data_IF_237915959755
#
_entry.id   IF_237915959755
#
_cell.length_a   1.000
_cell.length_b   1.000
_cell.length_c   1.000
_cell.angle_alpha   90.00
_cell.angle_beta   90.00
_cell.angle_gamma   90.00
#
_symmetry.space_group_name_H-M   'P 1'
#
loop_
_entity.id
_entity.type
_entity.pdbx_description
1 polymer ?
#
# COMPACT_ATOMS: atom_id res chain seq x y z
N UNK A 1 15.27 -7.58 34.85
CA UNK A 1 15.57 -7.17 33.12
C UNK A 1 15.06 -8.60 32.39
N UNK A 2 13.64 -8.34 32.13
CA UNK A 2 12.89 -9.19 31.50
C UNK A 2 13.12 -8.85 30.03
N UNK A 3 13.60 -9.57 28.75
CA UNK A 3 12.83 -9.09 27.69
C UNK A 3 12.08 -9.63 27.35
N UNK A 4 11.07 -8.64 26.98
CA UNK A 4 9.96 -9.34 26.26
C UNK A 4 9.91 -10.02 25.39
N UNK A 5 9.34 -11.10 25.54
CA UNK A 5 9.39 -12.33 24.06
C UNK A 5 9.04 -11.98 23.49
N UNK A 6 9.14 -11.36 22.10
CA UNK A 6 8.39 -11.09 21.14
C UNK A 6 7.30 -12.77 20.52
N UNK A 7 6.55 -12.66 20.41
CA UNK A 7 5.40 -14.03 20.51
C UNK A 7 6.17 -14.97 18.59
N UNK A 8 6.67 -15.92 19.53
CA UNK A 8 7.20 -17.02 18.49
C UNK A 8 5.81 -17.62 18.15
N UNK A 9 5.89 -16.95 17.03
CA UNK A 9 4.81 -17.56 15.69
C UNK A 9 5.48 -18.70 15.23
N UNK A 10 5.09 -20.18 15.25
CA UNK A 10 5.04 -21.08 14.53
C UNK A 10 4.13 -21.64 13.36
N UNK A 11 3.91 -20.45 12.54
CA UNK A 11 3.20 -20.60 11.38
C UNK A 11 4.64 -20.11 9.62
N UNK A 12 4.09 -21.36 9.27
CA UNK A 12 5.14 -21.07 7.84
C UNK A 12 4.81 -19.10 7.38
N UNK A 13 6.04 -18.69 7.59
CA UNK A 13 6.10 -17.53 6.73
C UNK A 13 5.58 -18.07 5.36
N UNK A 14 4.66 -17.46 4.93
CA UNK A 14 4.40 -17.55 3.12
C UNK A 14 5.11 -16.61 2.31
N UNK A 15 5.98 -17.06 1.02
CA UNK A 15 7.10 -16.30 0.28
C UNK A 15 7.95 -16.80 0.34
N UNK A 16 9.28 -16.59 0.41
CA UNK A 16 10.72 -17.27 0.69
C UNK A 16 11.37 -17.52 1.85
N UNK A 17 10.21 -17.28 3.02
CA UNK A 17 10.48 -17.72 4.22
C UNK A 17 11.35 -16.92 5.39
N UNK A 18 11.49 -15.46 4.79
CA UNK A 18 12.11 -14.42 5.59
C UNK A 18 13.38 -13.45 4.97
N UNK A 19 13.81 -14.11 4.12
CA UNK A 19 14.75 -13.58 3.57
C UNK A 19 15.09 -12.32 3.49
N UNK A 20 13.90 -11.69 2.62
CA UNK A 20 13.62 -10.60 2.05
C UNK A 20 12.70 -9.91 3.56
N UNK A 21 12.25 -10.24 3.98
CA UNK A 21 12.17 -9.81 5.10
C UNK A 21 12.50 -8.90 6.31
N UNK A 22 13.73 -9.57 6.18
CA UNK A 22 15.37 -8.79 7.09
C UNK A 22 15.63 -7.93 6.29
N UNK A 23 15.54 -8.00 4.59
CA UNK A 23 16.24 -6.83 3.43
C UNK A 23 15.02 -5.40 3.95
N UNK A 24 14.44 -6.10 4.04
CA UNK A 24 13.33 -4.64 4.35
C UNK A 24 13.67 -4.37 5.64
N UNK A 25 13.95 -4.71 6.40
CA UNK A 25 14.77 -4.50 7.71
C UNK A 25 16.10 -3.41 7.53
N UNK A 26 16.77 -3.18 7.03
CA UNK A 26 17.69 -1.93 6.61
C UNK A 26 17.07 -0.89 6.25
N UNK A 27 15.68 -0.88 5.78
CA UNK A 27 15.21 0.68 5.58
C UNK A 27 14.26 1.19 6.70
N UNK A 28 14.45 1.44 7.40
CA UNK A 28 13.81 1.58 8.94
C UNK A 28 14.11 2.97 9.35
N UNK A 29 12.83 3.96 9.84
CA UNK A 29 13.50 4.97 10.34
C UNK A 29 12.54 4.62 12.54
N UNK A 30 13.29 5.70 13.23
CA UNK A 30 12.94 6.11 14.18
C UNK A 30 11.31 6.59 14.35
N UNK A 31 10.31 5.65 15.37
CA UNK A 31 9.22 5.88 15.98
C UNK A 31 8.68 5.71 16.88
N UNK A 32 7.87 6.33 17.46
CA UNK A 32 7.25 6.61 18.88
C UNK A 32 6.03 6.33 18.86
N UNK A 33 5.76 5.83 19.55
CA UNK A 33 4.06 5.76 20.20
C UNK A 33 3.21 7.03 20.37
N UNK A 34 2.21 7.01 19.76
CA UNK A 34 1.26 8.52 20.08
C UNK A 34 -0.27 7.79 20.81
N UNK A 35 -0.44 8.75 21.51
CA UNK A 35 -1.91 8.47 22.20
C UNK A 35 -3.10 8.86 21.24
N UNK A 36 -3.75 7.57 20.51
CA UNK A 36 -4.81 7.21 19.74
C UNK A 36 -6.23 6.00 20.35
N UNK A 37 -6.87 6.39 19.52
CA UNK A 37 -8.35 5.33 19.54
C UNK A 37 -8.99 4.39 18.43
N UNK A 38 -8.63 3.28 18.64
CA UNK A 38 -9.33 2.65 17.80
C UNK A 38 -11.48 3.18 17.59
N UNK A 39 -11.06 3.56 16.40
CA UNK A 39 -12.48 4.28 16.11
C UNK A 39 -13.26 3.38 15.33
N UNK A 40 -13.09 2.47 14.40
CA UNK A 40 -13.10 1.42 13.32
C UNK A 40 -12.68 0.16 13.44
N UNK A 41 -13.66 -0.46 13.56
CA UNK A 41 -12.53 -2.34 13.26
C UNK A 41 -13.63 -2.94 12.24
N UNK A 42 -12.77 -3.57 10.83
CA UNK A 42 -13.24 -4.23 10.47
C UNK A 42 -14.01 -5.61 10.76
N UNK A 43 -15.29 -6.13 10.56
CA UNK A 43 -15.54 -7.02 11.02
C UNK A 43 -15.32 -8.35 10.30
N UNK A 44 -14.96 -8.14 8.84
CA UNK A 44 -14.37 -9.17 8.50
C UNK A 44 -12.91 -10.19 8.62
N UNK A 45 -12.23 -9.38 9.63
CA UNK A 45 -11.25 -9.87 10.59
C UNK A 45 -11.98 -10.29 12.09
N UNK A 46 -12.91 -10.40 11.92
CA UNK A 46 -14.00 -10.93 13.43
C UNK A 46 -12.78 -12.32 14.19
N UNK A 47 -12.64 -12.32 14.85
CA UNK A 47 -12.00 -13.79 15.49
C UNK A 47 -10.76 -14.49 14.48
N UNK A 48 -10.11 -13.42 13.53
CA UNK A 48 -8.84 -14.36 12.58
C UNK A 48 -7.68 -13.26 12.68
N UNK A 49 -7.92 -11.87 12.98
CA UNK A 49 -6.41 -10.88 13.60
C UNK A 49 -5.30 -12.08 14.64
N UNK A 50 -3.97 -12.02 14.31
CA UNK A 50 -2.95 -12.74 14.99
C UNK A 50 -2.92 -11.85 15.86
N UNK A 51 -3.09 -10.84 15.95
CA UNK A 51 -2.82 -9.69 17.05
C UNK A 51 -4.29 -9.20 18.00
N UNK A 52 -4.72 -8.14 18.89
CA UNK A 52 -5.26 -7.92 19.95
C UNK A 52 -5.76 -6.41 19.01
N UNK A 53 -6.79 -6.26 18.66
CA UNK A 53 -7.35 -4.99 18.22
C UNK A 53 -8.28 -4.85 19.00
N UNK A 54 -8.98 -3.77 19.77
CA UNK A 54 -10.75 -3.54 20.17
C UNK A 54 -10.91 -2.42 19.72
N UNK A 55 -12.26 -2.22 18.92
CA UNK A 55 -12.70 -0.94 19.04
C UNK A 55 -12.85 0.04 20.67
N UNK A 56 -12.40 1.25 20.59
CA UNK A 56 -12.51 2.43 21.61
C UNK A 56 -11.56 2.37 22.62
N UNK A 57 -10.18 0.81 22.23
CA UNK A 57 -9.37 1.13 23.19
C UNK A 57 -8.21 1.82 22.16
N UNK A 58 -6.77 1.90 22.77
CA UNK A 58 -5.69 2.45 21.65
C UNK A 58 -5.33 1.61 21.05
N UNK A 59 -4.66 1.33 19.50
CA UNK A 59 -4.37 0.77 18.69
C UNK A 59 -2.12 0.77 19.77
N UNK A 60 -2.21 -0.47 19.60
CA UNK A 60 -1.08 -0.73 20.24
C UNK A 60 0.17 -0.42 19.27
N UNK A 61 0.15 -0.17 17.99
CA UNK A 61 1.24 -0.26 17.25
C UNK A 61 0.77 1.40 16.06
N UNK A 62 0.00 2.54 17.16
CA UNK A 62 0.29 3.64 16.42
C UNK A 62 1.43 4.11 16.60
N UNK A 63 2.76 4.05 16.10
CA UNK A 63 3.62 4.75 15.72
C UNK A 63 3.68 5.76 14.84
N UNK A 64 4.53 6.72 15.01
CA UNK A 64 5.15 7.88 14.22
C UNK A 64 6.08 8.24 14.15
N UNK A 65 6.88 8.26 12.89
CA UNK A 65 8.28 8.69 12.50
C UNK A 65 8.68 10.09 13.51
N UNK A 66 10.32 9.83 14.09
CA UNK A 66 10.48 11.02 14.72
C UNK A 66 11.78 11.41 14.01
N UNK A 67 12.36 12.72 14.24
CA UNK A 67 14.02 12.73 13.87
C UNK A 67 14.72 12.47 15.13
N UNK A 68 14.05 12.64 15.73
CA UNK A 68 14.75 12.95 17.21
C UNK A 68 13.85 12.23 18.13
N UNK A 69 13.65 11.17 18.45
CA UNK A 69 13.75 10.08 19.46
C UNK A 69 13.79 10.40 21.05
N UNK A 70 13.24 11.32 21.73
CA UNK A 70 13.50 11.56 23.18
C UNK A 70 14.30 10.68 23.93
N UNK A 71 15.08 11.25 24.71
CA UNK A 71 16.07 10.48 25.41
C UNK A 71 14.98 10.47 27.22
N UNK A 72 13.92 10.65 26.51
CA UNK A 72 13.34 10.46 28.83
C UNK A 72 13.11 9.25 28.24
N UNK A 73 13.39 8.29 29.34
CA UNK A 73 13.96 6.64 29.66
C UNK A 73 12.82 6.10 29.82
N UNK A 74 11.35 6.72 30.03
CA UNK A 74 10.29 5.87 29.62
C UNK A 74 9.95 6.01 27.89
N UNK A 75 10.15 6.49 27.60
CA UNK A 75 9.72 6.65 25.65
C UNK A 75 10.49 5.12 25.31
N UNK A 76 9.60 4.56 24.26
CA UNK A 76 10.03 3.60 23.55
C UNK A 76 10.51 3.64 22.25
N UNK A 77 11.32 4.05 21.62
CA UNK A 77 11.65 3.80 20.38
C UNK A 77 11.76 2.62 19.74
N UNK A 78 10.53 2.85 18.11
CA UNK A 78 10.40 1.71 17.76
C UNK A 78 11.01 2.01 16.45
N UNK A 79 11.32 1.28 15.56
CA UNK A 79 12.07 1.13 14.02
C UNK A 79 10.87 0.04 13.19
N UNK A 80 10.16 0.95 12.40
CA UNK A 80 9.30 1.29 11.64
C UNK A 80 9.77 1.08 10.29
N UNK A 81 9.59 -0.02 9.35
CA UNK A 81 10.29 -0.25 7.79
C UNK A 81 9.22 0.47 7.17
N UNK A 82 10.04 1.55 6.47
CA UNK A 82 9.88 2.40 5.71
C UNK A 82 8.83 1.31 4.14
N UNK A 83 8.01 2.28 3.34
CA UNK A 83 7.51 1.92 2.57
C UNK A 83 8.35 2.43 0.99
N UNK A 84 8.43 2.18 0.00
CA UNK A 84 9.68 2.60 -0.38
C UNK A 84 8.90 3.42 -1.81
N UNK A 85 8.12 4.76 -1.29
CA UNK A 85 7.41 5.75 -2.52
C UNK A 85 8.34 6.22 -3.54
N UNK A 86 8.68 5.70 -4.71
CA UNK A 86 9.17 6.48 -5.72
C UNK A 86 8.62 7.97 -6.01
N UNK A 87 9.66 9.17 -5.91
CA UNK A 87 9.30 10.16 -6.23
C UNK A 87 9.80 10.30 -7.71
N UNK A 88 9.06 11.09 -8.45
CA UNK A 88 9.50 12.17 -9.96
C UNK A 88 10.88 12.24 -10.15
N UNK A 89 11.87 12.13 -11.14
CA UNK A 89 12.96 12.23 -11.30
C UNK A 89 13.93 13.48 -10.83
N UNK A 90 12.88 14.29 -10.08
CA UNK A 90 13.81 15.51 -9.85
C UNK A 90 13.21 15.93 -8.41
N UNK A 91 11.88 15.00 -7.63
CA UNK A 91 11.68 15.25 -6.35
C UNK A 91 11.99 13.89 -5.67
N UNK A 92 13.01 14.22 -4.23
CA UNK A 92 12.56 13.04 -3.64
C UNK A 92 11.98 12.11 -3.41
N UNK A 93 11.78 11.15 -3.19
CA UNK A 93 10.96 9.89 -2.73
C UNK A 93 10.16 10.45 -0.94
N UNK A 94 8.66 10.43 -1.57
CA UNK A 94 8.21 10.77 0.17
C UNK A 94 6.84 9.69 0.03
N UNK A 95 7.15 9.63 1.47
CA UNK A 95 5.79 8.46 1.89
C UNK A 95 5.63 9.18 3.66
N UNK A 96 4.28 8.41 3.43
CA UNK A 96 4.01 8.34 4.98
C UNK A 96 3.48 7.16 5.83
N UNK A 97 3.97 5.98 5.22
CA UNK A 97 3.65 4.65 5.25
C UNK A 97 4.47 3.80 5.74
N UNK A 98 4.10 3.17 6.58
CA UNK A 98 5.12 2.12 7.64
C UNK A 98 4.69 0.50 7.16
N UNK A 99 5.60 -0.13 7.53
CA UNK A 99 5.30 -1.78 7.43
C UNK A 99 5.86 -2.07 8.97
N UNK A 100 4.09 -2.65 9.79
CA UNK A 100 4.93 -2.73 10.88
C UNK A 100 5.57 -4.34 11.78
N UNK A 101 4.90 -5.24 10.83
CA UNK A 101 5.43 -6.45 10.63
C UNK A 101 4.53 -7.55 9.37
N UNK A 102 5.23 -8.86 9.42
CA UNK A 102 4.51 -9.64 8.52
C UNK A 102 4.56 -11.16 9.09
N UNK A 103 2.52 -11.25 9.18
CA UNK A 103 2.42 -12.32 10.07
C UNK A 103 1.30 -12.84 8.89
N UNK A 104 1.22 -14.65 8.67
CA UNK A 104 0.18 -14.87 7.82
C UNK A 104 -1.11 -15.03 8.69
N UNK A 105 -2.48 -14.59 7.84
CA UNK A 105 -3.69 -14.33 8.88
C UNK A 105 -4.80 -14.58 7.62
N UNK A 106 -5.99 -15.03 7.66
CA UNK A 106 -6.91 -14.35 6.71
C UNK A 106 -8.30 -13.99 7.40
N UNK A 107 -8.88 -13.30 6.46
CA UNK A 107 -10.20 -12.84 6.58
C UNK A 107 -11.11 -13.86 6.78
N UNK A 108 -12.25 -13.73 7.21
CA UNK A 108 -13.66 -14.47 7.12
C UNK A 108 -14.09 -14.94 6.27
N UNK A 109 -13.15 -14.29 4.91
CA UNK A 109 -14.02 -14.91 3.44
C UNK A 109 -12.79 -15.74 3.01
N UNK A 110 -11.91 -15.92 3.62
CA UNK A 110 -11.23 -16.74 3.17
C UNK A 110 -9.46 -16.27 2.06
N UNK A 111 -9.68 -14.82 2.22
CA UNK A 111 -8.23 -14.19 1.75
C UNK A 111 -6.89 -13.87 2.37
N UNK A 112 -6.00 -14.16 2.11
CA UNK A 112 -5.02 -14.17 2.46
C UNK A 112 -4.12 -12.85 2.48
N UNK A 113 -3.46 -12.71 3.61
CA UNK A 113 -2.83 -11.59 4.10
C UNK A 113 -1.41 -11.90 4.93
N UNK A 114 -0.56 -11.35 4.94
CA UNK A 114 1.32 -11.51 5.01
C UNK A 114 1.39 -9.96 5.56
N UNK A 115 1.41 -9.06 4.98
CA UNK A 115 2.15 -7.73 5.61
C UNK A 115 1.10 -6.94 6.16
N UNK A 116 1.34 -5.67 7.11
CA UNK A 116 0.42 -5.21 8.10
C UNK A 116 1.28 -4.35 7.66
N UNK A 117 0.49 -3.06 6.63
CA UNK A 117 0.92 -1.47 6.70
C UNK A 117 0.10 -0.76 7.58
N UNK A 118 0.69 0.49 8.14
CA UNK A 118 0.06 1.89 8.47
C UNK A 118 0.33 2.64 7.64
N UNK A 119 -0.77 3.63 7.49
CA UNK A 119 -1.08 5.21 6.85
C UNK A 119 -1.19 6.16 7.75
N UNK A 120 -0.42 7.52 7.73
CA UNK A 120 -0.96 8.32 8.41
C UNK A 120 -0.10 8.60 9.66
N UNK A 121 1.33 7.91 9.53
CA UNK A 121 2.50 8.28 10.30
C UNK A 121 3.69 8.91 10.20
N UNK A 122 3.58 10.10 9.81
CA UNK A 122 4.39 11.07 9.91
C UNK A 122 5.11 11.16 8.32
N UNK A 123 5.61 12.20 7.53
CA UNK A 123 6.54 11.79 6.03
C UNK A 123 7.63 11.54 6.79
N UNK A 124 8.65 10.98 5.53
CA UNK A 124 10.13 10.89 5.00
C UNK A 124 10.01 11.10 3.89
N UNK A 125 11.66 11.63 3.90
CA UNK A 125 12.03 11.09 2.54
C UNK A 125 13.15 9.86 2.56
N UNK A 126 13.14 9.81 1.05
CA UNK A 126 13.81 9.14 0.72
C UNK A 126 15.00 9.24 -0.39
N UNK A 127 16.43 9.01 -0.56
CA UNK A 127 17.32 9.71 -1.11
C UNK A 127 17.85 8.24 -1.57
N UNK A 128 17.63 8.03 -3.46
CA UNK A 128 17.47 7.00 -4.00
C UNK A 128 19.11 6.86 -4.12
N UNK A 129 20.13 8.09 -3.95
CA UNK A 129 21.26 7.74 -4.25
C UNK A 129 22.25 7.42 -3.56
N UNK A 130 21.35 7.49 -2.11
CA UNK A 130 22.07 7.22 -0.63
C UNK A 130 21.29 5.80 -0.33
N UNK A 131 20.23 5.27 -0.34
CA UNK A 131 19.51 4.12 -0.51
C UNK A 131 19.32 3.86 1.04
N UNK A 132 19.20 5.88 1.67
CA UNK A 132 18.53 6.11 2.81
C UNK A 132 17.40 6.55 3.22
N UNK A 133 16.84 6.25 4.14
CA UNK A 133 15.38 7.34 4.30
C UNK A 133 15.60 8.26 5.08
N UNK A 134 14.77 9.29 5.66
CA UNK A 134 15.01 10.25 6.92
C UNK A 134 13.57 10.64 6.97
N UNK A 135 13.09 11.17 7.99
CA UNK A 135 12.16 11.87 8.75
C UNK A 135 12.09 13.37 8.12
N UNK A 136 10.92 13.65 7.30
CA UNK A 136 11.49 14.35 6.48
C UNK A 136 10.96 15.95 7.56
N UNK A 137 11.07 17.02 7.70
CA UNK A 137 10.69 18.29 8.01
C UNK A 137 9.50 18.87 7.09
N UNK A 138 8.59 19.16 8.14
CA UNK A 138 7.75 19.36 8.11
C UNK A 138 7.34 20.64 6.43
N UNK A 139 7.00 20.43 5.41
CA UNK A 139 6.79 21.07 4.66
C UNK A 139 5.17 21.31 4.38
N UNK A 140 4.51 22.68 4.24
CA UNK A 140 3.17 22.88 4.54
C UNK A 140 3.00 22.03 3.21
N UNK A 141 2.13 20.64 3.56
CA UNK A 141 1.33 20.07 2.35
C UNK A 141 0.01 20.56 2.17
N UNK A 142 -0.81 20.54 1.57
CA UNK A 142 -2.30 20.98 1.52
C UNK A 142 -3.21 20.37 2.45
N UNK A 143 -4.44 21.27 2.56
CA UNK A 143 -5.24 21.54 3.80
C UNK A 143 -5.08 19.48 4.42
N UNK A 144 -5.40 18.29 3.75
CA UNK A 144 -5.81 17.30 3.37
C UNK A 144 -4.30 16.40 3.75
N UNK A 145 -3.44 16.94 3.73
CA UNK A 145 -1.77 15.80 4.03
C UNK A 145 -1.09 16.57 4.85
N UNK A 146 -1.10 17.38 5.51
CA UNK A 146 -0.43 18.09 6.44
C UNK A 146 0.47 17.34 7.43
N UNK A 147 1.94 17.47 7.75
CA UNK A 147 2.70 16.31 8.26
C UNK A 147 2.42 14.82 8.00
N UNK A 148 2.17 14.25 6.47
CA UNK A 148 1.98 13.24 6.20
C UNK A 148 0.92 12.51 6.76
N UNK A 149 0.09 13.21 7.49
CA UNK A 149 -1.49 12.77 8.27
C UNK A 149 -2.20 12.08 7.16
N UNK A 150 -2.84 11.35 7.68
CA UNK A 150 -4.09 10.81 6.84
C UNK A 150 -5.53 11.79 7.65
N UNK A 151 -6.54 12.28 7.03
CA UNK A 151 -7.98 12.82 7.41
C UNK A 151 -9.09 11.59 7.26
N UNK A 152 -10.05 11.49 8.67
CA UNK A 152 -11.01 10.39 8.38
C UNK A 152 -11.78 10.38 7.50
N UNK A 153 -12.15 11.70 6.71
CA UNK A 153 -12.87 11.06 5.69
C UNK A 153 -12.61 10.89 4.47
N UNK A 154 -10.79 10.78 4.30
CA UNK A 154 -10.45 10.30 3.10
C UNK A 154 -10.20 8.54 3.83
N UNK A 155 -9.86 8.22 4.69
CA UNK A 155 -10.05 6.69 5.26
C UNK A 155 -10.64 5.94 5.00
N UNK A 156 -12.03 6.39 5.38
CA UNK A 156 -13.85 5.91 4.60
C UNK A 156 -13.63 5.49 3.68
N UNK A 157 -13.12 6.73 2.88
CA UNK A 157 -13.31 6.58 1.56
C UNK A 157 -12.45 5.19 1.23
N UNK A 158 -11.19 5.31 0.90
CA UNK A 158 -10.25 4.23 1.26
C UNK A 158 -10.96 3.01 1.30
N UNK A 159 -11.33 2.99 2.45
CA UNK A 159 -11.87 1.66 3.06
C UNK A 159 -13.57 1.41 2.30
N UNK A 160 -14.11 2.39 2.22
CA UNK A 160 -15.44 1.88 1.36
C UNK A 160 -15.03 1.36 -0.06
N UNK A 161 -13.93 1.98 -0.87
CA UNK A 161 -13.50 1.61 -1.78
C UNK A 161 -12.74 -0.05 -1.99
N UNK A 162 -12.03 0.14 -0.79
CA UNK A 162 -11.51 -1.28 -0.65
C UNK A 162 -12.35 -2.34 -0.65
N UNK A 163 -13.19 -2.36 0.24
CA UNK A 163 -14.54 -3.27 0.26
C UNK A 163 -15.69 -3.12 -0.65
N UNK A 164 -15.25 -2.26 -1.89
CA UNK A 164 -16.36 -2.67 -2.97
C UNK A 164 -15.42 -3.55 -3.78
N UNK A 165 -14.12 -3.19 -4.12
CA UNK A 165 -13.55 -3.75 -4.90
C UNK A 165 -13.43 -5.33 -4.42
N UNK A 166 -13.30 -5.66 -3.33
CA UNK A 166 -13.16 -7.07 -3.05
C UNK A 166 -14.32 -7.60 -3.03
N UNK A 167 -15.55 -7.21 -2.66
CA UNK A 167 -16.77 -7.47 -2.97
C UNK A 167 -17.12 -7.80 -4.59
N UNK A 168 -16.35 -7.14 -5.28
CA UNK A 168 -16.39 -7.11 -7.18
C UNK A 168 -15.24 -8.28 -7.69
N UNK A 169 -14.62 -9.17 -6.54
CA UNK A 169 -13.21 -9.84 -7.03
C UNK A 169 -12.34 -9.27 -7.63
N UNK A 170 -12.04 -7.87 -7.35
CA UNK A 170 -10.93 -7.29 -7.50
C UNK A 170 -9.99 -7.24 -6.34
N UNK A 171 -8.72 -7.46 -6.72
CA UNK A 171 -7.55 -7.69 -5.70
C UNK A 171 -7.25 -6.44 -5.11
N UNK A 172 -7.37 -6.16 -3.99
CA UNK A 172 -6.78 -5.08 -3.04
C UNK A 172 -6.38 -5.27 -1.68
N UNK A 173 -6.29 -4.66 -1.22
CA UNK A 173 -5.78 -4.68 0.14
C UNK A 173 -7.13 -4.43 0.75
N UNK A 174 -6.91 -4.59 2.16
CA UNK A 174 -7.91 -4.76 3.14
C UNK A 174 -7.49 -3.37 4.62
N UNK A 175 -8.63 -2.54 4.55
CA UNK A 175 -8.21 -1.89 6.21
C UNK A 175 -8.72 -3.10 7.21
N UNK A 176 -7.84 -3.00 8.27
CA UNK A 176 -8.53 -3.95 9.16
C UNK A 176 -8.58 -2.80 10.12
N UNK A 177 -8.62 -1.43 10.48
CA UNK A 177 -8.78 -0.82 11.27
C UNK A 177 -8.62 0.62 11.25
N UNK A 178 -9.10 1.10 11.84
CA UNK A 178 -8.97 3.29 11.87
C UNK A 178 -9.20 3.32 13.09
N UNK A 179 -7.92 4.28 13.15
CA UNK A 179 -7.51 4.97 14.84
C UNK A 179 -7.65 6.44 14.46
N UNK A 180 -8.53 6.99 15.79
CA UNK A 180 -8.26 8.64 15.86
C UNK A 180 -6.42 8.94 16.66
N UNK A 181 -6.20 9.91 16.24
CA UNK A 181 -5.13 10.47 17.36
C UNK A 181 -5.28 11.45 17.68
N UNK A 182 -4.82 11.70 18.93
CA UNK A 182 -5.17 12.17 20.29
C UNK A 182 -3.70 12.81 20.35
N UNK A 183 -3.05 12.38 20.08
CA UNK A 183 -1.44 12.93 19.68
C UNK A 183 -1.01 12.81 18.07
N UNK A 184 0.26 13.83 17.92
CA UNK A 184 1.15 13.65 16.78
C UNK A 184 2.29 14.18 17.59
N UNK A 185 3.27 13.84 16.13
CA UNK A 185 4.93 14.28 16.41
C UNK A 185 5.05 15.17 15.37
N UNK A 186 5.48 16.65 16.45
CA UNK A 186 5.82 17.66 15.25
C UNK A 186 7.31 17.59 14.18
N UNK A 187 7.76 18.98 13.99
CA UNK A 187 9.12 18.71 13.31
C UNK A 187 10.31 18.54 14.08
N UNK A 188 10.12 18.54 15.55
CA UNK A 188 11.25 18.78 16.47
C UNK A 188 11.33 17.21 17.20
N UNK A 189 9.97 16.32 16.81
CA UNK A 189 10.19 15.16 17.32
C UNK A 189 9.30 15.20 18.47
N UNK A 190 8.69 16.52 19.06
CA UNK A 190 7.71 16.32 20.23
C UNK A 190 6.71 16.19 19.35
N UNK A 191 6.33 15.06 20.65
CA UNK A 191 4.60 14.86 20.86
C UNK A 191 3.54 15.91 21.12
N UNK A 192 2.97 16.66 20.84
CA UNK A 192 2.45 17.43 20.72
C UNK A 192 0.46 16.87 20.64
N UNK A 193 -0.16 17.57 21.65
CA UNK A 193 -2.11 16.82 21.29
C UNK A 193 -2.43 16.97 19.89
N UNK A 194 -3.42 16.45 19.41
CA UNK A 194 -4.21 17.32 17.88
C UNK A 194 -4.89 18.67 18.13
N UNK A 195 -5.06 18.88 19.65
CA UNK A 195 -5.38 19.76 19.65
C UNK A 195 -4.36 21.50 19.67
N UNK A 196 -3.61 20.89 20.35
CA UNK A 196 -2.75 21.96 20.39
C UNK A 196 -1.98 22.03 18.75
N UNK A 197 -1.25 20.46 18.18
CA UNK A 197 -1.43 20.89 16.85
C UNK A 197 -2.39 22.02 16.10
N UNK A 198 -3.82 22.05 16.05
CA UNK A 198 -4.74 22.68 15.24
C UNK A 198 -4.53 24.19 15.76
N UNK A 199 -4.79 24.55 16.99
CA UNK A 199 -4.50 25.76 17.89
C UNK A 199 -2.94 26.35 17.33
N UNK A 200 -1.87 25.93 17.36
CA UNK A 200 -1.22 26.48 16.56
C UNK A 200 -0.77 26.51 15.15
N UNK A 201 -1.98 26.36 14.36
CA UNK A 201 -2.12 25.60 12.82
C UNK A 201 -0.97 25.04 12.25
N UNK A 202 -0.40 24.12 13.21
CA UNK A 202 0.56 22.71 12.44
C UNK A 202 -0.31 22.10 11.81
N UNK A 203 -1.78 22.06 11.62
CA UNK A 203 -2.50 20.97 11.05
C UNK A 203 -3.61 22.19 11.20
N UNK A 204 -4.76 21.80 9.67
CA UNK A 204 -5.75 22.95 9.50
C UNK A 204 -7.18 22.31 10.36
N UNK A 205 -7.77 23.21 11.10
CA UNK A 205 -8.53 23.46 11.77
C UNK A 205 -9.58 21.93 11.78
N UNK A 206 -10.35 21.81 10.46
CA UNK A 206 -11.33 20.81 10.18
C UNK A 206 -10.60 19.53 10.05
N UNK A 207 -9.10 19.08 10.15
CA UNK A 207 -8.48 17.74 10.16
C UNK A 207 -9.05 17.08 11.12
N UNK A 208 -9.34 15.68 11.08
CA UNK A 208 -9.45 14.43 12.13
C UNK A 208 -8.74 13.45 11.77
N UNK A 209 -7.26 13.65 12.42
CA UNK A 209 -6.48 13.10 11.85
C UNK A 209 -6.55 11.40 12.21
N UNK A 210 -6.26 10.63 11.51
CA UNK A 210 -5.77 8.94 11.76
C UNK A 210 -5.13 8.50 11.06
N UNK A 211 -4.83 6.93 12.02
CA UNK A 211 -3.89 6.06 10.94
C UNK A 211 -4.84 4.89 10.68
N UNK A 212 -4.50 4.58 9.78
CA UNK A 212 -5.21 3.30 8.64
C UNK A 212 -4.48 2.08 8.88
N UNK A 213 -4.62 1.30 9.48
CA UNK A 213 -4.27 0.04 9.68
C UNK A 213 -4.56 -0.93 7.90
N UNK A 214 -3.65 -1.53 7.52
CA UNK A 214 -4.15 -2.34 5.69
C UNK A 214 -3.02 -3.23 5.64
N UNK A 215 -4.06 -4.44 5.54
CA UNK A 215 -3.39 -5.38 5.34
C UNK A 215 -3.05 -6.09 4.03
N UNK A 216 -1.82 -6.59 3.36
CA UNK A 216 -1.77 -7.14 2.01
C UNK A 216 -1.41 -8.37 2.02
N UNK A 217 -1.38 -8.71 1.05
CA UNK A 217 -0.23 -10.09 0.66
C UNK A 217 1.07 -9.80 0.42
N UNK A 218 1.62 -8.49 -0.24
CA UNK A 218 2.66 -8.15 -0.04
C UNK A 218 2.86 -6.78 -0.04
N UNK A 219 3.35 -5.49 0.69
CA UNK A 219 3.42 -4.10 0.23
C UNK A 219 4.21 -3.87 -0.85
N UNK A 220 5.00 -4.57 -1.66
CA UNK A 220 5.81 -4.25 -2.53
C UNK A 220 5.13 -3.88 -3.72
N UNK A 221 5.21 -3.25 -4.29
CA UNK A 221 5.04 -2.36 -5.68
C UNK A 221 6.36 -2.64 -6.79
N UNK A 222 5.58 -2.49 -7.95
CA UNK A 222 6.21 -2.20 -9.12
C UNK A 222 7.10 -1.58 -9.44
N UNK A 223 6.53 -0.47 -8.61
CA UNK A 223 7.76 0.77 -8.86
C UNK A 223 8.86 0.57 -7.94
N UNK A 224 8.44 0.17 -7.10
CA UNK A 224 9.67 -0.26 -5.77
C UNK A 224 10.86 -1.16 -6.28
N UNK A 225 10.53 -2.23 -7.91
CA UNK A 225 11.76 -2.94 -8.66
C UNK A 225 12.46 -1.45 -9.46
N UNK A 226 12.32 -0.19 -9.17
CA UNK A 226 13.53 0.66 -9.74
C UNK A 226 14.36 1.34 -8.12
N UNK A 227 14.24 0.59 -7.28
CA UNK A 227 14.74 1.48 -5.61
C UNK A 227 15.53 1.05 -5.34
N UNK A 228 16.56 -0.76 -5.29
CA UNK A 228 16.99 -0.97 -4.41
C UNK A 228 18.14 -1.61 -5.32
N UNK A 229 18.78 -1.79 -6.06
CA UNK A 229 19.57 -2.47 -6.32
C UNK A 229 18.96 -3.72 -7.30
N UNK A 230 19.78 -4.75 -7.93
CA UNK A 230 19.16 -5.55 -8.83
C UNK A 230 18.96 -7.03 -7.60
N UNK A 231 19.55 -7.24 -6.73
CA UNK A 231 19.81 -8.43 -5.71
C UNK A 231 18.45 -7.99 -4.35
N UNK A 232 17.82 -6.93 -4.17
CA UNK A 232 16.60 -6.29 -3.42
C UNK A 232 15.51 -6.82 -5.17
N UNK A 233 15.75 -6.40 -5.72
CA UNK A 233 14.49 -6.09 -6.58
C UNK A 233 14.52 -7.80 -6.86
N UNK A 234 15.70 -8.66 -7.50
CA UNK A 234 15.54 -9.99 -7.11
C UNK A 234 14.34 -10.56 -6.12
N UNK A 235 15.54 -10.23 -4.83
CA UNK A 235 14.45 -11.32 -4.15
C UNK A 235 13.03 -10.65 -3.33
N UNK A 236 12.41 -9.49 -3.56
CA UNK A 236 10.82 -8.88 -3.74
C UNK A 236 10.56 -10.19 -4.83
N UNK A 237 10.87 -9.99 -5.82
CA UNK A 237 10.15 -10.45 -6.96
C UNK A 237 10.30 -12.49 -6.81
N UNK A 238 11.08 -12.73 -6.39
CA UNK A 238 11.16 -14.39 -5.91
C UNK A 238 10.04 -14.30 -4.79
N UNK A 239 9.76 -13.28 -3.56
CA UNK A 239 9.13 -13.38 -2.55
C UNK A 239 7.74 -13.09 -3.08
N UNK A 240 7.50 -12.29 -3.94
CA UNK A 240 6.21 -12.28 -4.76
C UNK A 240 5.51 -13.54 -5.16
N UNK A 241 6.57 -13.81 -6.34
CA UNK A 241 6.34 -15.07 -6.95
C UNK A 241 6.17 -16.81 -6.21
N UNK A 242 6.20 -16.71 -5.03
CA UNK A 242 6.45 -17.60 -4.07
C UNK A 242 5.04 -17.80 -3.42
N UNK A 243 4.61 -16.67 -3.04
CA UNK A 243 3.19 -16.04 -2.47
C UNK A 243 2.27 -16.50 -3.25
N UNK A 244 1.99 -15.82 -4.47
CA UNK A 244 1.80 -16.14 -5.81
C UNK A 244 1.35 -17.53 -5.55
N UNK A 245 2.42 -18.44 -5.86
CA UNK A 245 2.37 -19.97 -6.13
C UNK A 245 1.53 -20.67 -4.80
N UNK A 246 1.64 -20.27 -3.68
CA UNK A 246 0.95 -20.72 -2.34
C UNK A 246 -0.25 -20.36 -2.34
N UNK A 247 -1.02 -19.38 -2.99
CA UNK A 247 -2.16 -18.81 -2.65
C UNK A 247 -2.81 -19.78 -4.11
N UNK A 248 -1.83 -20.47 -5.48
CA UNK A 248 -2.49 -20.41 -6.00
C UNK A 248 -2.08 -21.89 -5.92
N UNK A 249 -2.25 -22.56 -4.40
CA UNK A 249 -1.97 -24.12 -4.31
C UNK A 249 -1.32 -24.90 -5.02
N UNK A 250 0.55 -24.27 -5.99
CA UNK A 250 1.08 -24.67 -6.62
C UNK A 250 2.55 -24.97 -5.56
N UNK A 251 3.13 -25.34 -6.01
CA UNK A 251 4.46 -25.92 -5.36
C UNK A 251 5.59 -24.19 -6.02
N UNK A 252 5.98 -23.73 -4.77
CA UNK A 252 6.85 -22.47 -5.17
C UNK A 252 8.27 -22.52 -5.77
N UNK A 253 8.56 -24.13 -5.52
CA UNK A 253 10.05 -24.04 -6.66
C UNK A 253 9.57 -24.55 -8.19
N UNK A 254 8.33 -24.94 -8.35
CA UNK A 254 7.92 -24.90 -9.86
C UNK A 254 7.41 -24.19 -10.43
N UNK A 255 6.74 -23.04 -9.93
CA UNK A 255 6.15 -22.22 -10.98
C UNK A 255 6.91 -21.68 -11.39
N UNK A 256 7.13 -21.33 -12.93
CA UNK A 256 7.91 -20.47 -13.44
C UNK A 256 7.56 -19.16 -13.50
N UNK A 257 8.54 -18.05 -13.52
CA UNK A 257 8.62 -16.77 -14.06
C UNK A 257 7.43 -16.96 -15.46
N UNK A 258 8.07 -17.76 -16.27
CA UNK A 258 6.26 -17.06 -17.28
C UNK A 258 4.89 -17.65 -16.72
N UNK A 259 4.82 -19.01 -16.08
CA UNK A 259 3.70 -18.69 -15.09
C UNK A 259 3.33 -17.99 -14.34
N UNK A 260 4.05 -16.85 -13.53
CA UNK A 260 3.81 -15.81 -12.76
C UNK A 260 3.29 -14.37 -13.25
N UNK A 261 4.51 -14.58 -14.43
CA UNK A 261 3.86 -13.20 -15.50
C UNK A 261 2.50 -13.36 -16.04
N UNK A 262 2.05 -15.05 -16.31
CA UNK A 262 0.87 -15.13 -17.11
C UNK A 262 -0.38 -14.92 -16.61
N UNK A 263 0.24 -15.13 -15.28
CA UNK A 263 -0.87 -15.02 -14.00
C UNK A 263 -1.31 -13.34 -13.38
N UNK A 264 -0.07 -13.04 -13.67
CA UNK A 264 -0.13 -11.41 -13.40
C UNK A 264 -0.89 -10.49 -14.32
N UNK A 265 -0.61 -10.64 -15.17
CA UNK A 265 -1.05 -10.28 -17.22
C UNK A 265 -2.61 -10.62 -16.76
N UNK A 266 -3.25 -11.34 -16.78
CA UNK A 266 -4.51 -12.11 -16.47
C UNK A 266 -5.07 -11.20 -16.01
N UNK A 267 -4.80 -11.24 -14.65
CA UNK A 267 -5.23 -10.84 -13.21
C UNK A 267 -5.39 -9.26 -13.37
N UNK A 268 -4.27 -8.22 -13.81
CA UNK A 268 -4.55 -6.89 -13.86
C UNK A 268 -5.20 -6.94 -15.08
N UNK A 269 -5.33 -7.74 -16.35
CA UNK A 269 -6.65 -6.89 -17.02
C UNK A 269 -8.02 -7.71 -16.77
N UNK A 270 -8.15 -8.39 -15.80
CA UNK A 270 -9.38 -8.63 -15.54
C UNK A 270 -9.97 -7.16 -14.92
N UNK A 271 -9.22 -7.32 -13.52
CA UNK A 271 -8.94 -6.22 -12.45
C UNK A 271 -9.40 -4.84 -13.13
N UNK A 272 -8.97 -4.54 -14.32
CA UNK A 272 -9.14 -3.04 -15.41
C UNK A 272 -10.50 -3.13 -15.81
N UNK A 273 -10.84 -4.37 -15.80
CA UNK A 273 -11.89 -4.41 -16.77
C UNK A 273 -13.63 -4.80 -15.95
N UNK A 274 -13.14 -5.15 -14.55
CA UNK A 274 -14.07 -5.03 -13.03
C UNK A 274 -14.27 -3.54 -12.82
N UNK A 275 -13.29 -2.65 -12.87
CA UNK A 275 -13.36 -1.20 -12.43
C UNK A 275 -13.97 -0.88 -13.31
N UNK A 276 -14.10 -0.89 -14.37
CA UNK A 276 -14.49 -0.73 -15.92
C UNK A 276 -16.20 -0.72 -15.49
N UNK A 277 -16.66 -1.99 -15.31
CA UNK A 277 -18.18 -2.53 -15.18
C UNK A 277 -18.22 -1.74 -13.89
N UNK A 278 -17.97 -1.95 -13.18
CA UNK A 278 -18.67 -1.01 -12.13
C UNK A 278 -18.89 0.54 -12.19
N UNK A 279 -18.56 1.21 -13.24
CA UNK A 279 -18.75 2.61 -13.98
C UNK A 279 -17.65 3.51 -12.97
N UNK A 280 -16.65 3.33 -12.43
CA UNK A 280 -15.31 3.61 -11.47
C UNK A 280 -14.17 3.75 -12.85
N UNK A 281 -13.48 4.70 -12.19
CA UNK A 281 -12.22 5.41 -12.79
C UNK A 281 -11.52 5.43 -11.63
N UNK A 282 -9.80 4.99 -11.24
CA UNK A 282 -9.15 4.92 -10.24
C UNK A 282 -8.08 6.35 -10.29
N UNK A 283 -7.86 6.29 -12.15
CA UNK A 283 -7.21 7.61 -11.91
C UNK A 283 -5.83 7.35 -11.99
N UNK A 284 -5.34 6.31 -11.31
CA UNK A 284 -3.53 6.37 -10.83
C UNK A 284 -3.09 4.56 -10.65
N UNK A 285 -3.50 4.24 -11.72
CA UNK A 285 -3.15 2.50 -12.47
C UNK A 285 -1.86 2.76 -12.50
N UNK A 286 -0.98 3.60 -12.09
CA UNK A 286 0.58 3.39 -12.63
C UNK A 286 1.24 2.56 -11.21
N UNK A 287 2.60 2.37 -11.75
CA UNK A 287 3.07 1.17 -11.17
C UNK A 287 3.64 1.26 -9.98
N UNK A 288 3.31 2.72 -9.32
CA UNK A 288 3.79 3.06 -7.98
C UNK A 288 2.25 2.53 -7.34
N UNK A 289 0.97 2.17 -7.90
CA UNK A 289 0.06 1.60 -6.99
C UNK A 289 -0.43 0.51 -7.41
N UNK A 290 0.43 -0.26 -7.95
CA UNK A 290 0.28 -1.91 -8.32
C UNK A 290 1.31 -2.86 -7.33
N UNK A 291 0.65 -3.86 -6.69
CA UNK A 291 2.22 -4.75 -5.47
C UNK A 291 2.36 -5.66 -6.76
N UNK A 292 3.28 -6.39 -6.76
CA UNK A 292 4.12 -7.31 -7.41
C UNK A 292 3.08 -8.63 -7.17
N UNK A 293 1.93 -8.99 -5.60
CA UNK A 293 0.76 -9.55 -5.93
C UNK A 293 -0.20 -9.46 -6.92
N UNK A 294 -0.51 -8.57 -7.56
CA UNK A 294 -1.12 -7.84 -8.58
C UNK A 294 -2.39 -7.42 -7.87
N UNK A 295 -2.69 -6.63 -6.94
CA UNK A 295 -3.46 -5.81 -5.93
C UNK A 295 -3.06 -4.71 -6.20
N UNK A 296 -4.44 -4.18 -6.36
CA UNK A 296 -4.61 -2.59 -7.01
C UNK A 296 -5.27 -1.80 -5.82
N UNK A 297 -3.50 -1.11 -5.19
CA UNK A 297 -3.87 0.03 -3.86
C UNK A 297 -4.07 1.36 -4.21
N UNK A 298 -3.90 2.20 -2.39
CA UNK A 298 -3.79 3.85 -3.09
C UNK A 298 -5.33 4.22 -3.42
N UNK A 299 -6.99 4.05 -3.11
CA UNK A 299 -7.92 4.79 -3.46
C UNK A 299 -8.45 5.54 -3.44
N UNK A 300 -8.07 6.54 -2.74
CA UNK A 300 -8.43 7.75 -2.71
C UNK A 300 -8.95 8.49 -3.98
N UNK A 301 -8.36 8.05 -5.04
CA UNK A 301 -8.52 9.09 -6.25
C UNK A 301 -9.66 8.14 -6.83
N UNK A 302 -10.05 7.13 -6.70
CA UNK A 302 -11.10 6.11 -7.25
C UNK A 302 -12.36 7.05 -6.86
N UNK A 303 -12.93 7.04 -8.01
CA UNK A 303 -14.64 7.46 -8.33
C UNK A 303 -15.50 7.47 -9.29
N UNK A 304 -16.66 7.31 -8.74
CA UNK A 304 -17.65 7.56 -10.39
C UNK A 304 -16.92 7.99 -11.54
N UNK A 305 -17.23 7.89 -12.46
CA UNK A 305 -16.71 8.12 -14.21
C UNK A 305 -18.43 9.73 -14.15
N UNK A 306 -19.43 9.30 -14.05
CA UNK A 306 -20.54 10.06 -13.89
C UNK A 306 -19.95 11.52 -13.64
N UNK A 307 -19.36 11.34 -12.19
CA UNK A 307 -18.95 12.32 -11.36
C UNK A 307 -18.23 13.31 -11.58
N UNK A 308 -16.97 12.36 -12.11
CA UNK A 308 -16.14 12.97 -12.94
C UNK A 308 -16.24 13.94 -14.02
N UNK A 309 -17.18 13.39 -15.24
CA UNK A 309 -17.55 13.83 -16.04
C UNK A 309 -18.41 15.13 -15.89
N UNK A 310 -19.45 15.40 -14.59
CA UNK A 310 -19.99 16.10 -14.15
C UNK A 310 -19.40 17.19 -13.72
N UNK A 311 -17.81 16.80 -12.65
CA UNK A 311 -17.19 17.67 -12.73
C UNK A 311 -16.15 18.66 -13.27
N UNK A 312 -15.72 18.19 -14.27
CA UNK A 312 -14.95 18.57 -15.84
C UNK A 312 -16.32 19.30 -16.36
N UNK A 313 -17.14 19.40 -16.92
CA UNK A 313 -18.26 19.99 -17.38
C UNK A 313 -18.17 21.61 -16.60
N UNK A 314 -17.92 21.26 -15.20
CA UNK A 314 -18.26 22.65 -14.73
C UNK A 314 -17.05 23.42 -15.02
N UNK A 315 -15.81 22.95 -15.37
CA UNK A 315 -14.74 23.72 -15.77
C UNK A 315 -14.65 23.99 -17.37
N UNK A 316 -15.85 23.76 -17.75
CA UNK A 316 -15.83 23.60 -19.58
C UNK A 316 -15.02 22.63 -20.13
N UNK A 317 -14.44 21.78 -19.57
CA UNK A 317 -14.06 20.61 -20.16
C UNK A 317 -15.00 19.41 -20.22
N UNK A 318 -15.32 18.52 -21.61
CA UNK A 318 -16.12 17.84 -22.16
C UNK A 318 -15.15 16.29 -22.32
N UNK A 319 -14.99 15.71 -21.23
CA UNK A 319 -14.53 13.87 -21.36
C UNK A 319 -15.15 13.14 -21.64
N UNK A 320 -15.48 11.81 -22.41
CA UNK A 320 -16.21 11.36 -22.76
C UNK A 320 -16.51 9.90 -21.71
N UNK A 321 -17.34 9.13 -21.09
CA UNK A 321 -16.53 7.95 -20.26
C UNK A 321 -15.79 6.91 -20.85
N UNK A 322 -15.49 6.65 -22.40
CA UNK A 322 -14.08 5.95 -22.65
C UNK A 322 -12.96 6.65 -22.81
N UNK A 323 -12.80 7.88 -22.57
CA UNK A 323 -11.32 8.81 -22.19
C UNK A 323 -11.03 8.26 -20.90
N UNK A 324 -11.87 7.95 -20.12
CA UNK A 324 -11.76 7.88 -18.04
C UNK A 324 -11.13 6.37 -18.48
N UNK A 325 -12.16 5.59 -19.00
CA UNK A 325 -11.61 4.25 -19.18
C UNK A 325 -10.74 3.75 -20.03
N UNK A 326 -9.98 4.61 -21.02
CA UNK A 326 -9.01 4.38 -22.06
C UNK A 326 -7.78 4.74 -21.00
N UNK A 327 -7.88 5.95 -20.01
CA UNK A 327 -6.70 6.21 -19.25
C UNK A 327 -6.05 5.15 -18.30
N UNK A 328 -7.23 4.44 -17.49
CA UNK A 328 -7.16 3.35 -16.86
C UNK A 328 -6.57 2.31 -17.30
N UNK A 329 -6.82 1.71 -18.55
CA UNK A 329 -6.42 0.71 -19.24
C UNK A 329 -5.14 1.26 -19.61
N UNK A 330 -4.72 2.35 -20.10
CA UNK A 330 -3.50 2.86 -20.84
C UNK A 330 -2.48 2.18 -19.65
N UNK A 331 -2.44 3.85 -18.69
CA UNK A 331 -1.67 3.29 -17.09
C UNK A 331 -1.43 1.73 -16.49
N UNK A 332 -2.55 1.08 -16.30
CA UNK A 332 -2.32 -0.52 -16.07
C UNK A 332 -1.09 -0.66 -17.30
N UNK A 333 -1.82 -0.57 -18.24
CA UNK A 333 -0.45 -1.34 -19.26
C UNK A 333 1.11 -0.42 -19.13
N UNK A 334 1.19 0.66 -18.89
CA UNK A 334 2.55 0.75 -18.63
C UNK A 334 3.06 0.11 -17.21
N UNK A 335 2.54 0.18 -15.90
CA UNK A 335 2.80 -0.71 -15.34
C UNK A 335 3.00 -1.92 -15.06
N UNK A 336 2.70 -2.75 -16.05
CA UNK A 336 3.00 -3.57 -16.80
C UNK A 336 3.94 -4.25 -17.82
N UNK A 337 3.88 -3.20 -18.58
CA UNK A 337 5.38 -3.19 -19.18
C UNK A 337 6.34 -2.32 -18.07
N UNK A 338 6.43 -1.95 -16.90
CA UNK A 338 7.31 -1.62 -16.13
C UNK A 338 8.24 -3.14 -15.49
N UNK A 339 7.08 -3.42 -15.09
CA UNK A 339 7.44 -4.94 -14.81
C UNK A 339 8.20 -6.01 -15.20
N UNK A 340 7.78 -6.24 -17.03
CA UNK A 340 7.99 -6.85 -17.37
C UNK A 340 9.27 -6.56 -17.65
N UNK A 341 9.39 -5.15 -17.85
CA UNK A 341 10.89 -4.67 -17.90
C UNK A 341 12.02 -5.16 -17.19
N UNK A 342 11.46 -5.38 -15.84
CA UNK A 342 12.56 -5.57 -14.73
C UNK A 342 12.50 -7.08 -14.74
N UNK A 343 11.74 -7.58 -15.11
CA UNK A 343 11.74 -9.57 -15.84
C UNK A 343 13.09 -9.74 -16.37
N UNK A 344 12.93 -9.10 -17.43
CA UNK A 344 13.70 -8.83 -18.79
C UNK A 344 15.71 -8.63 -18.05
N UNK A 345 15.19 -7.71 -17.50
CA UNK A 345 16.71 -6.88 -16.85
C UNK A 345 17.22 -7.88 -16.02
N UNK A 346 16.74 -8.36 -15.17
CA UNK A 346 17.26 -9.45 -14.43
C UNK A 346 17.35 -11.05 -14.71
N UNK A 347 16.63 -11.11 -16.20
CA UNK A 347 17.24 -12.45 -16.73
C UNK A 347 16.47 -13.20 -16.28
N UNK A 348 15.02 -13.09 -15.53
CA UNK A 348 14.09 -13.65 -15.19
C UNK A 348 13.22 -14.36 -16.30
N UNK A 349 13.09 -13.41 -17.21
CA UNK A 349 12.17 -13.45 -19.02
C UNK A 349 13.19 -13.63 -19.82
N UNK A 350 12.48 -14.74 -20.66
CA UNK A 350 13.34 -14.28 -21.76
C UNK A 350 13.02 -12.68 -22.81
N UNK A 351 13.92 -12.28 -23.39
CA UNK A 351 13.17 -10.89 -24.52
C UNK A 351 12.05 -11.39 -25.45
N UNK A 352 11.74 -12.53 -25.72
CA UNK A 352 11.05 -12.19 -27.39
C UNK A 352 9.32 -12.45 -26.73
N UNK A 353 8.93 -12.25 -25.60
CA UNK A 353 7.63 -12.44 -24.78
C UNK A 353 6.54 -11.34 -24.52
N UNK A 354 7.18 -10.30 -24.90
CA UNK A 354 6.47 -8.86 -24.10
C UNK A 354 5.48 -8.54 -25.07
N UNK A 355 5.05 -8.68 -26.59
CA UNK A 355 4.35 -8.26 -27.24
C UNK A 355 3.31 -9.35 -26.52
N UNK A 356 3.73 -10.78 -26.90
CA UNK A 356 2.29 -11.62 -26.72
C UNK A 356 1.60 -11.11 -25.10
N UNK A 357 2.72 -10.98 -23.94
CA UNK A 357 1.73 -10.42 -22.71
C UNK A 357 1.04 -9.12 -22.68
N UNK A 358 1.40 -8.29 -23.65
CA UNK A 358 0.47 -7.54 -23.83
C UNK A 358 -1.04 -7.50 -24.71
N UNK A 359 -0.99 -8.36 -25.82
CA UNK A 359 -1.64 -8.98 -26.29
C UNK A 359 -2.70 -9.46 -25.09
N UNK A 360 -2.09 -10.59 -24.37
CA UNK A 360 -3.22 -11.43 -23.62
C UNK A 360 -3.87 -10.59 -22.54
N UNK A 361 -2.81 -9.21 -22.26
CA UNK A 361 -3.55 -8.02 -20.99
C UNK A 361 -4.77 -7.33 -21.54
N UNK A 362 -4.98 -7.38 -22.88
CA UNK A 362 -6.00 -6.40 -23.67
C UNK A 362 -7.00 -7.51 -24.08
N UNK A 363 -6.51 -9.28 -24.18
CA UNK A 363 -7.71 -10.03 -24.75
C UNK A 363 -8.58 -10.29 -23.03
N UNK A 364 -7.84 -10.48 -22.21
CA UNK A 364 -8.30 -10.92 -20.67
C UNK A 364 -9.33 -9.64 -20.49
N UNK A 365 -8.43 -8.48 -20.14
CA UNK A 365 -9.48 -7.32 -20.44
C UNK A 365 -10.94 -7.48 -21.01
N UNK A 366 -10.74 -7.46 -22.81
CA UNK A 366 -11.67 -7.62 -23.51
C UNK A 366 -13.04 -8.82 -23.22
N UNK A 367 -12.16 -9.99 -22.63
CA UNK A 367 -13.24 -11.01 -22.06
C UNK A 367 -13.96 -10.98 -21.04
N UNK A 368 -13.52 -10.17 -20.11
CA UNK A 368 -13.96 -10.08 -18.66
C UNK A 368 -14.91 -8.91 -18.97
N UNK A 369 -14.71 -7.62 -19.65
CA UNK A 369 -15.84 -6.87 -20.25
C UNK A 369 -17.32 -7.06 -20.31
N UNK A 370 -16.78 -8.47 -21.06
CA UNK A 370 -18.70 -9.18 -22.00
C UNK A 370 -18.62 -10.29 -20.68
N UNK A 371 -18.25 -10.85 -20.43
CA UNK A 371 -18.28 -11.59 -19.24
C UNK A 371 -19.24 -11.06 -18.00
N UNK A 372 -20.74 -10.88 -18.63
CA UNK A 372 -21.85 -10.34 -17.81
C UNK A 372 -22.50 -11.57 -17.21
N UNK A 373 -22.02 -11.05 -15.45
CA UNK A 373 -23.00 -12.07 -14.55
C UNK A 373 -24.22 -12.08 -14.29
#
# INVERSE_FOLDING_TARGET
>A
MERSEQPKLEKPITGTGGEFLEKRKELRLPAIEVKNKVISLNPAFEGTLPFKIEQGKPLPFAYFFTPTPSQSPEEKIHHVSVMPERGYKEVPGRGRSGLIGSVVFEDQQGRRYRDLGIKGIGVFNLSFDTGSAEVARVIEQGPHEALGLVNYPHAIRDWDYAEDFLRSGIRTYRIVAIASLEEIVDENGQKISVFEAKRLKIIPEGMNPVIEVRAFGTTERIDYLASGGQDRERMALDDAKALVAQELGKDPQKFSWEEYTEWFVKTLGQQVAKIRNLGLHNGYLTSHNITLDCRIVDLDSVASVRDKIEDYRRFGVIHSKEWFYKGDLSMARGSLQDLISSLQRLGLLQSLNSSSFIELFNSEYQEELVRRE
#
